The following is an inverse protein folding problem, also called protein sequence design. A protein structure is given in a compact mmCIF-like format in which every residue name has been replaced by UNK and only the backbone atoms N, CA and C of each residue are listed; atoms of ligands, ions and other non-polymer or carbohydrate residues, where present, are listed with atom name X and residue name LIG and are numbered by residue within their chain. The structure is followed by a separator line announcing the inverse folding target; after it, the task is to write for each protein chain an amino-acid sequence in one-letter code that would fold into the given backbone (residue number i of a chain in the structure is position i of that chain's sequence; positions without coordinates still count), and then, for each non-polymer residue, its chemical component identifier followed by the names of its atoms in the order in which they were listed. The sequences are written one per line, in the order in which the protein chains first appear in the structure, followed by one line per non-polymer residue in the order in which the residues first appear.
data_IF_042074641233
#
_entry.id   IF_042074641233
#
_cell.length_a   1.000
_cell.length_b   1.000
_cell.length_c   1.000
_cell.angle_alpha   90.00
_cell.angle_beta   90.00
_cell.angle_gamma   90.00
#
_symmetry.space_group_name_H-M   'P 1'
#
loop_
_entity.id
_entity.type
_entity.pdbx_description
1 polymer ?
#
# COMPACT_ATOMS: atom_id res chain seq x y z
N UNK A 1 25.42 17.93 -5.65
CA UNK A 1 24.21 18.68 -5.37
C UNK A 1 24.17 19.08 -3.65
N UNK A 2 24.09 20.47 -3.98
CA UNK A 2 23.48 21.31 -2.82
C UNK A 2 22.88 21.00 -1.38
N UNK A 3 23.34 20.26 -0.45
CA UNK A 3 22.37 20.19 0.96
C UNK A 3 21.28 20.91 1.13
N UNK A 4 20.23 20.43 0.80
CA UNK A 4 18.95 21.34 1.68
C UNK A 4 18.33 20.80 2.38
N UNK A 5 17.43 21.95 3.11
CA UNK A 5 16.83 22.24 4.68
C UNK A 5 15.16 21.52 4.38
N UNK A 6 14.95 20.32 4.37
CA UNK A 6 13.32 19.71 4.07
C UNK A 6 12.64 19.61 4.89
N UNK A 7 11.44 20.26 5.35
CA UNK A 7 10.45 19.77 6.07
C UNK A 7 9.55 19.18 5.76
N UNK A 8 9.65 17.80 6.40
CA UNK A 8 8.88 16.07 6.02
C UNK A 8 7.24 16.19 6.63
N UNK A 9 6.10 16.86 6.61
CA UNK A 9 5.23 16.85 7.23
C UNK A 9 4.21 15.42 6.85
N UNK A 10 4.04 14.65 7.84
CA UNK A 10 3.61 13.49 7.18
C UNK A 10 2.53 12.54 8.86
N UNK A 11 1.06 12.31 8.58
CA UNK A 11 0.47 11.82 10.00
C UNK A 11 1.30 11.11 10.21
N UNK A 12 1.44 9.73 9.28
CA UNK A 12 1.92 8.40 9.30
C UNK A 12 3.61 8.43 9.19
N UNK A 13 4.13 8.05 10.20
CA UNK A 13 5.81 7.96 9.98
C UNK A 13 6.02 6.77 11.20
N UNK A 14 7.54 6.16 10.26
CA UNK A 14 8.16 5.34 11.63
C UNK A 14 8.20 5.77 12.90
N UNK A 15 7.73 4.85 13.97
CA UNK A 15 8.06 3.42 13.89
C UNK A 15 6.63 2.65 13.63
N UNK A 16 5.81 3.48 13.23
CA UNK A 16 4.48 2.84 13.40
C UNK A 16 3.88 2.07 12.23
N UNK A 17 3.47 1.04 12.86
CA UNK A 17 2.78 -0.51 12.17
C UNK A 17 1.54 -0.24 11.03
N UNK A 18 2.23 1.09 9.70
CA UNK A 18 0.85 1.63 8.93
C UNK A 18 1.63 1.68 7.91
N UNK A 19 0.96 0.93 6.57
CA UNK A 19 1.13 1.08 5.28
C UNK A 19 1.54 2.79 5.00
N UNK A 20 0.85 3.56 5.58
CA UNK A 20 1.12 5.14 5.62
C UNK A 20 1.64 5.67 5.67
N UNK A 21 2.93 5.05 6.84
CA UNK A 21 4.07 4.98 7.50
C UNK A 21 5.47 5.02 6.42
N UNK A 22 5.59 4.13 5.45
CA UNK A 22 6.57 3.23 4.77
C UNK A 22 6.91 4.41 3.73
N UNK A 23 5.88 5.01 2.85
CA UNK A 23 6.51 5.79 2.11
C UNK A 23 7.64 7.22 2.37
N UNK A 24 6.80 7.85 3.34
CA UNK A 24 7.60 9.24 4.29
C UNK A 24 8.81 8.55 4.92
N UNK A 25 8.34 7.78 5.67
CA UNK A 25 9.79 7.26 6.60
C UNK A 25 10.77 6.70 5.30
N UNK A 26 11.16 5.77 4.10
CA UNK A 26 11.76 5.40 3.04
C UNK A 26 12.06 7.00 2.40
N UNK A 27 11.10 7.80 1.94
CA UNK A 27 11.82 9.10 1.19
C UNK A 27 13.14 10.15 2.20
N UNK A 28 12.64 10.15 3.95
CA UNK A 28 13.08 10.97 4.61
C UNK A 28 14.54 10.33 4.40
N UNK A 29 14.55 8.62 4.94
CA UNK A 29 15.76 7.74 5.11
C UNK A 29 16.98 8.22 3.91
N UNK A 30 16.38 8.40 2.88
CA UNK A 30 17.18 8.11 1.63
C UNK A 30 17.44 9.84 1.26
N UNK A 31 16.47 10.56 1.39
CA UNK A 31 17.26 12.27 1.26
C UNK A 31 18.44 12.33 2.32
N UNK A 32 18.23 11.99 3.22
CA UNK A 32 19.14 11.77 3.95
C UNK A 32 20.66 11.75 3.79
N UNK A 33 20.27 10.57 3.44
CA UNK A 33 21.46 9.78 3.02
C UNK A 33 22.39 10.57 1.61
N UNK A 34 21.27 11.34 1.00
CA UNK A 34 21.91 12.26 -0.43
C UNK A 34 22.64 13.40 0.55
N UNK A 35 22.73 13.65 1.69
CA UNK A 35 23.37 14.92 2.19
C UNK A 35 22.10 15.81 2.24
N UNK A 36 21.30 15.51 2.31
CA UNK A 36 19.97 16.78 2.80
C UNK A 36 19.45 16.71 4.11
N UNK A 37 19.46 17.69 4.95
CA UNK A 37 18.63 17.93 6.02
C UNK A 37 17.23 17.60 6.76
N UNK A 38 16.71 16.64 6.74
CA UNK A 38 15.17 16.57 7.01
C UNK A 38 14.33 16.36 7.90
N UNK A 39 14.21 17.15 8.31
CA UNK A 39 13.50 17.82 9.70
C UNK A 39 11.15 17.05 9.60
N UNK A 40 11.37 16.03 10.57
CA UNK A 40 10.26 15.53 10.50
C UNK A 40 9.12 15.78 11.39
N UNK A 41 8.03 16.20 10.88
CA UNK A 41 6.86 16.78 12.00
C UNK A 41 5.60 15.60 11.53
N UNK A 42 5.37 14.81 12.62
CA UNK A 42 4.39 13.69 12.32
C UNK A 42 3.47 13.11 13.57
N UNK A 43 2.63 12.67 13.31
CA UNK A 43 2.17 12.20 14.75
C UNK A 43 2.38 10.89 15.30
N UNK A 44 1.84 10.71 16.40
CA UNK A 44 2.45 9.11 16.98
C UNK A 44 1.66 8.14 16.63
N UNK A 45 0.85 7.91 15.80
CA UNK A 45 -0.56 7.36 14.90
C UNK A 45 -1.59 6.43 16.11
N UNK A 46 -2.37 6.28 15.45
CA UNK A 46 -3.89 5.63 15.88
C UNK A 46 -3.20 4.30 16.92
N UNK A 47 -2.06 3.54 16.98
CA UNK A 47 -2.55 2.47 17.08
C UNK A 47 -0.72 2.07 18.02
N UNK A 48 -0.55 1.35 19.01
CA UNK A 48 0.73 0.66 19.41
C UNK A 48 1.52 0.10 18.79
N UNK A 49 1.27 -0.55 17.86
CA UNK A 49 2.00 -1.55 16.96
C UNK A 49 3.03 -0.69 16.37
N UNK A 50 4.34 -1.21 16.96
CA UNK A 50 5.62 -0.94 15.77
C UNK A 50 6.00 -1.73 15.13
N UNK A 51 6.80 -0.83 13.81
CA UNK A 51 7.33 -1.98 12.99
C UNK A 51 8.98 -1.75 12.73
N UNK A 52 9.44 -3.39 13.41
CA UNK A 52 10.91 -2.79 13.54
C UNK A 52 11.43 -2.42 12.41
N UNK A 53 11.17 -3.06 10.96
CA UNK A 53 11.80 -2.49 9.73
C UNK A 53 12.01 -1.41 9.58
N UNK A 54 10.59 -0.36 10.10
CA UNK A 54 10.68 0.84 10.13
C UNK A 54 11.36 1.59 10.83
N UNK A 55 11.28 1.23 12.08
CA UNK A 55 12.39 1.50 13.27
C UNK A 55 13.84 1.52 12.75
N UNK A 56 14.14 0.80 12.30
CA UNK A 56 15.66 0.88 11.49
C UNK A 56 15.98 1.98 10.87
N UNK A 57 14.80 2.16 9.50
CA UNK A 57 15.26 3.21 9.16
C UNK A 57 15.13 4.35 9.34
N UNK A 58 14.84 5.01 11.17
CA UNK A 58 14.43 6.21 11.86
C UNK A 58 16.38 6.28 12.44
N UNK A 59 17.18 4.98 11.74
CA UNK A 59 18.52 5.24 12.63
C UNK A 59 19.25 6.57 11.94
N UNK A 60 19.20 6.84 10.72
CA UNK A 60 20.00 7.95 10.16
C UNK A 60 19.42 9.30 10.70
N UNK A 61 17.95 9.46 11.06
CA UNK A 61 17.12 10.60 11.07
C UNK A 61 17.38 11.29 12.66
N UNK A 62 17.80 12.40 12.33
CA UNK A 62 17.95 13.23 13.56
C UNK A 62 16.77 14.06 14.10
N UNK A 63 16.43 14.58 12.91
CA UNK A 63 15.64 15.10 13.97
C UNK A 63 13.90 15.10 13.21
N UNK A 64 13.45 14.42 14.44
CA UNK A 64 11.92 13.84 13.97
C UNK A 64 11.20 14.34 15.28
N UNK A 65 10.10 14.94 15.49
CA UNK A 65 9.30 16.00 15.61
C UNK A 65 7.80 14.96 16.22
N UNK A 66 7.46 14.23 16.68
CA UNK A 66 6.24 13.27 17.50
C UNK A 66 5.10 14.46 17.80
N UNK A 67 4.19 15.07 17.26
CA UNK A 67 2.98 15.82 17.97
C UNK A 67 2.07 15.16 18.82
N UNK A 68 1.97 14.77 19.81
CA UNK A 68 1.11 14.37 20.62
C UNK A 68 -0.14 14.54 20.51
N UNK A 69 -1.50 14.20 20.17
CA UNK A 69 -2.51 14.47 19.26
C UNK A 69 -3.64 14.40 20.71
N UNK A 70 -4.44 14.63 20.96
CA UNK A 70 -5.73 14.19 21.41
C UNK A 70 -6.58 13.19 21.07
N UNK A 71 -5.94 11.76 21.16
CA UNK A 71 -6.49 10.63 20.34
C UNK A 71 -7.35 10.04 21.67
N UNK A 72 -8.88 10.12 21.33
CA UNK A 72 -9.80 9.46 21.90
C UNK A 72 -9.83 7.91 21.62
N UNK A 73 -9.61 7.79 20.10
CA UNK A 73 -9.70 6.54 19.88
C UNK A 73 -8.52 5.60 20.29
N UNK A 74 -7.15 6.24 20.49
CA UNK A 74 -5.45 5.48 21.19
C UNK A 74 -5.86 4.98 22.51
N UNK A 75 -6.64 5.53 23.24
CA UNK A 75 -7.21 5.59 24.40
C UNK A 75 -8.32 4.53 24.79
N UNK A 76 -9.31 4.47 23.85
CA UNK A 76 -10.23 3.82 24.22
C UNK A 76 -9.36 2.18 23.80
N UNK A 77 -8.23 1.96 22.60
CA UNK A 77 -8.14 1.20 22.36
C UNK A 77 -7.26 0.63 23.36
N UNK A 78 -6.62 1.30 24.09
CA UNK A 78 -5.39 0.64 25.06
C UNK A 78 -6.18 0.54 26.48
N UNK A 79 -7.33 1.22 26.42
CA UNK A 79 -8.58 0.48 27.73
C UNK A 79 -9.13 -1.18 26.83
N UNK A 80 -9.08 -1.17 26.15
CA UNK A 80 -9.47 -3.03 25.53
C UNK A 80 -8.40 -3.76 25.60
N UNK A 81 -6.84 -3.60 25.28
CA UNK A 81 -5.94 -4.80 24.71
C UNK A 81 -4.99 -4.66 26.62
N UNK A 82 -6.62 -4.61 27.38
CA UNK A 82 -5.56 -5.63 28.41
C UNK A 82 -5.60 -7.21 27.79
N UNK A 83 -4.68 -7.92 28.29
CA UNK A 83 -4.71 -9.00 27.42
C UNK A 83 -5.56 -10.39 27.93
N UNK A 84 -6.64 -10.50 27.35
CA UNK A 84 -7.95 -11.40 27.37
C UNK A 84 -6.50 -12.54 27.06
N UNK A 85 -6.45 -13.32 27.90
CA UNK A 85 -6.00 -14.91 27.77
C UNK A 85 -6.50 -15.54 26.57
N UNK A 86 -5.44 -16.49 25.56
CA UNK A 86 -5.50 -17.01 24.17
C UNK A 86 -7.05 -17.99 24.58
N UNK A 87 -8.11 -17.22 23.86
CA UNK A 87 -8.81 -18.54 23.74
C UNK A 87 -8.82 -19.32 22.54
N UNK A 88 -8.77 -20.32 22.37
CA UNK A 88 -9.18 -21.33 21.64
C UNK A 88 -9.49 -21.25 20.08
N UNK A 89 -8.97 -20.99 19.09
CA UNK A 89 -9.27 -20.85 17.27
C UNK A 89 -10.71 -21.90 17.52
N UNK A 90 -11.78 -22.09 17.45
CA UNK A 90 -12.67 -22.56 16.82
C UNK A 90 -14.16 -21.77 16.62
N UNK A 91 -14.20 -20.93 15.85
CA UNK A 91 -15.65 -20.46 15.74
C UNK A 91 -16.14 -20.77 14.13
N UNK A 92 -16.80 -21.38 14.00
CA UNK A 92 -17.94 -21.71 12.43
C UNK A 92 -18.45 -19.57 12.42
N UNK A 93 -18.02 -18.89 11.51
CA UNK A 93 -18.72 -17.79 11.35
C UNK A 93 -19.70 -18.24 10.50
N UNK A 94 -21.56 -18.09 11.20
CA UNK A 94 -22.54 -17.74 10.15
C UNK A 94 -22.44 -16.75 9.48
N UNK A 95 -22.94 -16.49 8.67
CA UNK A 95 -23.67 -15.53 7.65
C UNK A 95 -23.55 -13.90 8.39
N UNK A 96 -22.62 -13.30 8.06
CA UNK A 96 -22.90 -11.95 8.60
C UNK A 96 -24.28 -11.56 8.50
N UNK A 97 -25.15 -11.06 9.84
CA UNK A 97 -26.08 -9.99 9.75
C UNK A 97 -25.88 -8.48 9.08
N UNK A 98 -27.35 -8.67 8.46
CA UNK A 98 -27.18 -7.07 8.12
C UNK A 98 -27.14 -5.76 8.82
N UNK A 99 -25.99 -4.92 8.51
CA UNK A 99 -25.35 -4.02 9.28
C UNK A 99 -26.67 -3.08 10.10
N UNK A 100 -26.78 -3.80 11.47
CA UNK A 100 -27.98 -2.90 11.81
C UNK A 100 -27.74 -1.56 12.64
N UNK A 101 -28.66 -0.77 12.90
CA UNK A 101 -28.53 0.98 13.61
C UNK A 101 -27.06 0.90 14.41
N UNK A 102 -26.56 0.09 15.20
CA UNK A 102 -25.46 0.31 16.03
C UNK A 102 -24.45 -0.17 15.48
N UNK A 103 -24.20 -0.44 14.09
CA UNK A 103 -23.27 -0.32 13.71
C UNK A 103 -22.73 0.71 12.97
N UNK A 104 -23.90 1.24 11.73
CA UNK A 104 -23.61 2.52 11.45
C UNK A 104 -23.28 3.60 12.36
N UNK A 105 -24.14 3.74 13.66
CA UNK A 105 -23.67 4.65 14.93
C UNK A 105 -21.89 4.80 15.12
N UNK A 106 -21.50 3.32 15.21
CA UNK A 106 -20.51 3.04 15.41
C UNK A 106 -19.44 3.59 14.85
N UNK A 107 -19.79 3.13 13.30
CA UNK A 107 -18.73 3.55 12.50
C UNK A 107 -18.75 5.78 12.06
N UNK A 108 -19.79 5.41 12.05
CA UNK A 108 -20.38 7.17 12.30
C UNK A 108 -19.51 7.77 12.98
N UNK A 109 -19.66 7.35 14.80
CA UNK A 109 -18.67 7.77 15.57
C UNK A 109 -16.98 7.69 15.67
N UNK A 110 -16.74 6.54 14.71
CA UNK A 110 -15.25 6.24 14.60
C UNK A 110 -14.96 7.44 13.65
N UNK A 111 -15.54 7.50 12.70
CA UNK A 111 -15.29 8.44 11.42
C UNK A 111 -14.91 9.84 12.57
N UNK A 112 -15.83 10.54 13.48
CA UNK A 112 -16.03 11.50 13.70
C UNK A 112 -14.61 11.79 14.88
N UNK A 113 -14.42 11.06 15.32
CA UNK A 113 -13.46 10.63 16.42
C UNK A 113 -11.67 10.60 15.38
N UNK A 114 -11.91 9.99 14.39
CA UNK A 114 -10.45 9.95 13.67
C UNK A 114 -10.40 11.72 12.96
N UNK A 115 -11.26 12.76 12.76
CA UNK A 115 -11.59 13.78 12.47
C UNK A 115 -11.29 14.90 13.62
N UNK A 116 -12.01 14.53 14.48
CA UNK A 116 -11.07 15.51 16.07
C UNK A 116 -9.97 15.02 16.39
N UNK A 117 -9.39 13.67 15.90
CA UNK A 117 -7.87 13.50 15.88
C UNK A 117 -7.40 14.45 14.94
N UNK A 118 -7.67 14.47 13.35
CA UNK A 118 -7.04 15.15 13.03
C UNK A 118 -6.73 16.66 13.15
N UNK A 119 -7.67 17.03 13.44
CA UNK A 119 -8.04 18.72 13.79
C UNK A 119 -6.82 18.88 15.04
N UNK A 120 -6.77 18.49 16.04
CA UNK A 120 -6.12 17.83 17.34
C UNK A 120 -4.87 18.21 16.78
N UNK A 121 -4.69 17.48 16.00
CA UNK A 121 -3.35 17.48 15.36
C UNK A 121 -2.54 18.13 14.72
N UNK A 122 -3.32 18.61 13.72
CA UNK A 122 -3.44 20.48 12.98
C UNK A 122 -2.58 21.32 14.18
N UNK A 123 -3.61 21.62 14.78
CA UNK A 123 -3.50 22.93 15.88
C UNK A 123 -2.12 22.65 16.57
N UNK A 124 -2.08 21.51 17.02
CA UNK A 124 -0.61 21.22 17.88
C UNK A 124 0.74 21.24 17.07
N UNK A 125 0.57 20.44 15.82
CA UNK A 125 1.83 20.54 15.03
C UNK A 125 1.85 22.28 14.60
N UNK A 126 1.10 23.01 13.94
CA UNK A 126 0.92 24.51 13.80
C UNK A 126 1.67 24.88 14.94
N UNK A 127 1.41 24.62 16.26
CA UNK A 127 1.74 25.30 17.43
C UNK A 127 3.68 24.61 17.23
N UNK A 128 3.95 23.17 17.12
CA UNK A 128 5.33 22.81 17.36
C UNK A 128 6.05 23.37 15.77
N UNK A 129 5.39 23.52 14.73
CA UNK A 129 6.10 23.85 13.51
C UNK A 129 6.58 25.45 13.69
N UNK A 130 6.37 26.04 14.62
CA UNK A 130 6.18 27.98 14.75
C UNK A 130 7.88 27.41 15.60
N UNK A 131 8.14 26.42 16.72
CA UNK A 131 9.04 26.60 16.91
C UNK A 131 10.58 26.04 16.20
N UNK A 132 10.07 25.48 15.12
CA UNK A 132 11.29 24.49 14.74
C UNK A 132 12.15 25.32 14.15
N UNK A 133 13.50 25.28 14.29
CA UNK A 133 14.99 26.52 13.64
C UNK A 133 15.06 26.64 12.51
N UNK A 134 15.27 27.90 12.18
CA UNK A 134 15.13 28.60 10.91
C UNK A 134 14.14 28.28 10.22
N UNK A 135 14.62 28.47 8.51
CA UNK A 135 13.64 28.16 7.46
C UNK A 135 14.54 27.33 6.78
N UNK A 136 13.34 26.31 5.70
CA UNK A 136 13.58 25.40 4.99
C UNK A 136 13.22 25.84 3.23
N UNK A 137 14.34 25.14 3.03
CA UNK A 137 14.29 25.35 1.75
C UNK A 137 13.06 24.82 0.86
N UNK A 138 12.08 23.88 1.22
CA UNK A 138 11.06 22.99 0.82
C UNK A 138 10.26 22.51 2.04
N UNK A 139 9.13 22.46 1.94
CA UNK A 139 8.09 21.65 2.96
C UNK A 139 7.51 20.70 1.87
N UNK A 140 7.94 19.39 2.26
CA UNK A 140 7.21 18.43 1.48
C UNK A 140 6.19 17.64 2.20
N UNK A 141 4.98 17.05 1.74
CA UNK A 141 3.56 17.15 2.54
C UNK A 141 3.04 16.03 1.87
N UNK A 142 2.71 14.68 2.61
CA UNK A 142 2.26 13.45 1.83
C UNK A 142 1.25 13.07 2.87
N UNK A 143 -0.59 13.65 1.72
CA UNK A 143 -1.63 12.86 2.25
C UNK A 143 -1.68 11.41 2.40
N UNK A 144 -2.61 11.12 3.32
CA UNK A 144 -3.87 11.75 3.91
C UNK A 144 -3.52 11.97 5.56
N UNK A 145 -4.11 12.96 6.48
CA UNK A 145 -5.18 13.06 6.15
C UNK A 145 -4.98 14.98 5.70
N UNK A 146 -6.01 15.58 5.30
CA UNK A 146 -6.00 16.48 4.88
C UNK A 146 -4.97 17.91 6.14
N UNK A 147 -5.08 17.64 6.84
CA UNK A 147 -3.91 18.46 8.41
C UNK A 147 -2.69 18.63 7.04
N UNK A 148 -2.10 17.71 6.99
CA UNK A 148 -0.93 17.94 6.60
C UNK A 148 -0.76 18.55 5.85
N UNK A 149 -1.18 18.92 4.20
CA UNK A 149 -1.26 19.64 3.21
C UNK A 149 -2.05 21.12 3.66
N UNK A 150 -2.66 20.53 4.85
CA UNK A 150 -3.05 22.56 5.72
C UNK A 150 -1.93 23.11 6.64
N UNK A 151 -0.97 22.41 7.07
CA UNK A 151 0.03 22.61 7.70
C UNK A 151 1.24 22.87 6.40
N UNK A 152 1.50 22.30 5.36
CA UNK A 152 2.09 22.83 4.51
C UNK A 152 2.41 24.01 3.98
N UNK A 153 0.52 24.45 3.64
CA UNK A 153 0.45 25.47 3.13
C UNK A 153 0.80 26.81 4.27
N UNK A 154 0.26 26.52 5.31
CA UNK A 154 0.91 27.89 6.81
C UNK A 154 2.35 27.84 7.06
N UNK A 155 3.33 26.94 6.38
CA UNK A 155 4.25 26.91 6.71
C UNK A 155 4.99 27.60 5.46
N UNK A 156 4.64 27.39 4.04
CA UNK A 156 4.98 28.51 2.90
C UNK A 156 4.28 29.61 3.51
N UNK A 157 3.18 30.00 3.99
CA UNK A 157 2.59 31.55 4.01
C UNK A 157 3.25 31.95 5.12
N UNK A 158 4.17 31.44 6.13
CA UNK A 158 4.50 32.34 7.26
C UNK A 158 5.92 32.12 6.63
N UNK A 159 6.37 31.80 5.49
CA UNK A 159 7.67 31.86 5.46
C UNK A 159 8.52 31.02 6.03
N UNK A 160 8.10 29.98 6.86
CA UNK A 160 8.78 28.94 7.27
C UNK A 160 9.42 28.01 6.56
N UNK A 161 8.89 27.44 5.19
CA UNK A 161 9.39 26.72 3.98
C UNK A 161 9.45 27.98 3.03
N UNK A 162 10.22 27.85 1.92
CA UNK A 162 10.12 29.00 0.47
C UNK A 162 9.44 28.05 -0.54
N UNK A 163 9.90 26.87 -0.49
CA UNK A 163 8.35 25.97 -1.75
C UNK A 163 7.55 25.19 -1.03
N UNK A 164 6.57 24.13 -1.92
CA UNK A 164 5.97 23.35 -0.89
C UNK A 164 5.79 22.25 -1.96
N UNK A 165 6.37 20.88 -2.19
CA UNK A 165 5.53 19.51 -2.64
C UNK A 165 4.46 19.22 -1.97
N UNK A 166 2.90 19.19 -2.42
CA UNK A 166 2.23 18.56 -2.68
C UNK A 166 1.97 16.91 -2.88
N UNK A 167 2.22 16.17 -2.10
CA UNK A 167 2.07 14.58 -2.13
C UNK A 167 0.72 13.90 -2.15
N UNK A 168 0.60 13.24 -2.86
CA UNK A 168 -0.96 12.13 -3.04
C UNK A 168 -1.12 10.89 -3.33
N UNK A 169 -0.91 10.12 -2.22
CA UNK A 169 -1.22 8.65 -2.00
C UNK A 169 -2.96 8.01 -2.09
N UNK A 170 -3.25 8.77 -1.88
CA UNK A 170 -5.34 8.55 -1.48
C UNK A 170 -5.81 9.22 -2.02
N UNK A 171 -7.24 9.22 -2.36
CA UNK A 171 -8.03 10.46 -2.77
C UNK A 171 -8.68 11.23 -1.23
N UNK A 172 -8.68 12.46 -1.33
CA UNK A 172 -9.60 12.79 -0.68
C UNK A 172 -10.48 12.34 -0.07
N UNK A 173 -10.65 12.14 0.96
CA UNK A 173 -12.10 11.56 1.30
C UNK A 173 -12.39 12.89 3.12
N UNK A 174 -13.55 12.73 3.20
CA UNK A 174 -14.30 13.50 3.94
C UNK A 174 -15.31 12.57 5.23
N UNK A 175 -15.29 12.83 6.63
CA UNK A 175 -15.90 11.46 7.02
C UNK A 175 -17.79 12.09 6.71
N UNK A 176 -18.09 12.62 6.20
CA UNK A 176 -20.03 13.18 5.95
C UNK A 176 -19.89 13.28 5.00
N UNK A 177 -20.90 13.10 4.33
CA UNK A 177 -21.26 13.79 2.93
C UNK A 177 -21.78 15.21 2.83
N UNK A 178 -21.98 15.79 4.16
CA UNK A 178 -22.47 17.56 4.56
C UNK A 178 -21.15 17.98 3.95
N UNK A 179 -19.95 17.82 3.93
CA UNK A 179 -18.33 18.09 4.43
C UNK A 179 -17.86 17.83 2.52
N UNK A 180 -18.43 17.48 2.08
CA UNK A 180 -17.78 16.98 0.71
C UNK A 180 -17.59 18.53 -0.04
N UNK A 181 -18.43 18.92 0.06
CA UNK A 181 -17.35 21.10 -0.62
C UNK A 181 -16.30 21.31 0.67
N UNK A 182 -15.97 20.77 1.35
CA UNK A 182 -14.24 21.21 1.44
C UNK A 182 -13.56 20.26 1.05
N UNK A 183 -13.71 19.49 0.08
CA UNK A 183 -12.99 18.74 -0.66
C UNK A 183 -12.58 19.70 -1.64
N UNK A 184 -13.57 20.06 -2.60
CA UNK A 184 -12.95 21.64 -3.64
C UNK A 184 -12.38 21.79 -2.80
N UNK A 185 -12.78 22.80 -2.07
CA UNK A 185 -11.88 24.16 -1.43
C UNK A 185 -10.77 23.93 -1.26
N UNK A 186 -10.26 22.59 -0.77
CA UNK A 186 -8.83 22.06 -0.02
C UNK A 186 -8.10 21.47 -1.34
N UNK A 187 -8.67 21.41 -2.49
CA UNK A 187 -7.86 21.41 -3.74
C UNK A 187 -7.61 22.27 -4.56
N UNK A 188 -8.63 23.08 -4.35
CA UNK A 188 -8.12 24.83 -4.81
C UNK A 188 -7.05 26.03 -3.91
N UNK A 189 -6.91 25.00 -2.54
CA UNK A 189 -5.66 25.67 -1.81
C UNK A 189 -4.67 25.50 -1.99
N UNK A 190 -4.18 23.58 -2.54
CA UNK A 190 -3.32 23.45 -2.29
C UNK A 190 -2.88 23.71 -4.25
N UNK A 191 -3.82 23.71 -5.01
CA UNK A 191 -3.41 23.99 -6.79
C UNK A 191 -3.25 25.98 -6.23
N UNK A 192 -3.72 26.79 -5.26
CA UNK A 192 -3.19 28.24 -4.89
C UNK A 192 -1.78 28.05 -4.64
N UNK A 193 -1.23 27.03 -3.92
CA UNK A 193 -0.59 27.64 -3.40
C UNK A 193 1.16 26.60 -3.04
N UNK A 194 0.91 25.25 -3.89
CA UNK A 194 1.44 24.61 -3.91
C UNK A 194 2.55 25.15 -5.16
N UNK A 195 3.69 24.54 -5.07
CA UNK A 195 4.38 24.56 -6.51
C UNK A 195 4.80 23.51 -7.24
N UNK A 196 4.42 21.91 -6.72
CA UNK A 196 4.69 21.25 -7.35
C UNK A 196 3.69 20.06 -6.36
N UNK A 197 2.94 19.50 -7.27
CA UNK A 197 1.73 18.64 -7.08
C UNK A 197 2.35 17.47 -7.40
N UNK A 198 2.24 15.87 -6.71
CA UNK A 198 2.77 15.01 -7.05
C UNK A 198 1.63 13.86 -6.92
N UNK A 199 1.31 12.89 -7.80
CA UNK A 199 0.84 11.59 -6.51
C UNK A 199 1.32 10.35 -7.42
N UNK A 200 0.81 9.29 -6.70
CA UNK A 200 1.44 7.94 -6.63
C UNK A 200 1.00 7.54 -8.37
N UNK A 201 0.41 8.25 -8.93
CA UNK A 201 -0.10 7.31 -10.37
C UNK A 201 -0.32 8.24 -11.35
N UNK A 202 -0.72 8.41 -12.38
CA UNK A 202 -0.81 9.22 -13.32
C UNK A 202 -2.13 9.17 -13.39
N UNK A 203 -2.80 7.96 -13.38
CA UNK A 203 -4.52 7.90 -13.21
C UNK A 203 -4.84 8.54 -11.55
N UNK A 204 -4.30 8.72 -10.80
CA UNK A 204 -5.02 9.52 -9.44
C UNK A 204 -4.05 11.08 -10.03
N UNK A 205 -3.49 11.89 -10.34
CA UNK A 205 -3.45 13.00 -10.89
C UNK A 205 -4.68 13.21 -11.68
N UNK A 206 -5.12 12.52 -12.76
CA UNK A 206 -6.15 12.90 -13.96
C UNK A 206 -7.38 13.16 -12.63
N UNK A 207 -7.57 12.35 -11.76
CA UNK A 207 -8.61 11.93 -10.86
C UNK A 207 -8.72 13.74 -9.98
N UNK A 208 -7.51 14.07 -9.62
CA UNK A 208 -7.56 15.37 -9.17
C UNK A 208 -7.62 16.71 -9.77
N UNK A 209 -8.16 16.49 -11.13
CA UNK A 209 -8.33 18.04 -12.08
C UNK A 209 -7.03 18.10 -13.02
N UNK A 210 -7.51 18.45 -14.44
CA UNK A 210 -6.20 18.56 -14.91
C UNK A 210 -5.40 19.97 -15.12
N UNK A 211 -5.74 20.57 -14.14
CA UNK A 211 -5.26 22.05 -13.73
C UNK A 211 -3.64 22.04 -13.05
N UNK A 212 -2.98 20.64 -12.62
CA UNK A 212 -1.38 20.66 -11.76
C UNK A 212 -1.12 20.35 -12.93
N UNK A 213 -0.06 20.78 -13.11
CA UNK A 213 1.53 20.71 -13.33
C UNK A 213 1.98 19.45 -12.57
N UNK A 214 1.16 18.11 -12.86
CA UNK A 214 1.59 16.68 -11.63
C UNK A 214 2.55 16.26 -12.23
N UNK A 215 3.19 15.87 -11.02
CA UNK A 215 4.05 14.31 -11.10
C UNK A 215 4.02 13.73 -10.60
N UNK A 216 4.56 11.96 -11.00
CA UNK A 216 4.30 11.02 -10.44
C UNK A 216 5.26 10.70 -10.14
N UNK A 217 5.13 10.36 -8.50
CA UNK A 217 5.99 9.70 -7.64
C UNK A 217 5.08 8.64 -6.87
N UNK A 218 5.75 7.73 -7.65
CA UNK A 218 4.74 6.32 -7.01
C UNK A 218 5.19 5.94 -5.83
N UNK A 219 4.75 4.85 -4.83
CA UNK A 219 5.18 3.62 -4.18
C UNK A 219 6.23 3.08 -4.61
N UNK A 220 6.93 2.57 -3.44
CA UNK A 220 8.30 1.69 -4.39
C UNK A 220 8.25 0.61 -3.22
N UNK A 221 9.96 -0.31 -3.32
CA UNK A 221 10.26 -1.21 -2.22
C UNK A 221 11.44 -0.44 -2.15
N UNK A 222 12.24 -1.30 -0.87
CA UNK A 222 13.70 -0.84 -0.60
C UNK A 222 13.94 -2.23 0.05
N UNK A 223 15.08 -2.67 -1.06
CA UNK A 223 15.76 -4.12 -0.72
C UNK A 223 16.46 -4.28 0.93
N UNK A 224 16.65 -3.47 1.08
CA UNK A 224 17.12 -3.56 2.86
C UNK A 224 16.04 -4.23 3.99
N UNK A 225 14.81 -4.01 3.07
CA UNK A 225 13.55 -4.30 4.13
C UNK A 225 13.93 -6.24 4.08
N UNK A 226 14.24 -6.65 2.85
CA UNK A 226 14.33 -8.49 2.84
C UNK A 226 15.54 -8.44 3.88
N UNK A 227 14.87 -9.69 4.41
CA UNK A 227 15.83 -10.30 5.63
C UNK A 227 16.66 -11.12 4.94
N UNK A 228 18.21 -11.50 5.62
CA UNK A 228 19.18 -12.23 5.28
C UNK A 228 18.32 -13.76 5.65
N UNK A 229 18.03 -14.69 4.35
CA UNK A 229 17.58 -15.98 4.65
C UNK A 229 18.31 -16.68 4.01
N UNK A 230 18.27 -17.88 4.75
CA UNK A 230 18.65 -19.53 3.64
C UNK A 230 17.71 -19.96 2.71
N UNK A 231 18.36 -20.22 1.71
CA UNK A 231 17.65 -20.50 0.21
C UNK A 231 16.64 -21.81 1.32
N UNK A 232 15.38 -21.61 0.87
CA UNK A 232 14.52 -22.53 1.26
C UNK A 232 14.77 -23.88 0.45
N UNK A 233 14.85 -24.91 0.98
CA UNK A 233 15.04 -25.76 -0.09
C UNK A 233 13.23 -26.78 -0.19
N UNK A 234 13.43 -26.63 -1.51
CA UNK A 234 12.33 -27.02 -2.52
C UNK A 234 11.68 -28.63 -2.42
N UNK A 235 10.46 -28.45 -1.92
CA UNK A 235 9.83 -29.47 -1.61
C UNK A 235 8.76 -30.37 -2.43
N UNK A 236 9.06 -30.01 -3.42
CA UNK A 236 8.27 -30.47 -4.47
C UNK A 236 6.72 -30.07 -5.18
N UNK A 237 6.52 -28.78 -3.92
CA UNK A 237 5.24 -28.26 -4.49
C UNK A 237 5.55 -26.42 -5.07
N UNK A 238 4.03 -26.99 -5.95
CA UNK A 238 4.34 -25.50 -6.83
C UNK A 238 3.22 -24.53 -5.60
N UNK A 239 3.92 -23.48 -5.40
CA UNK A 239 3.16 -22.34 -3.97
C UNK A 239 3.03 -20.71 -4.78
N UNK A 240 1.35 -21.01 -4.34
CA UNK A 240 0.92 -19.98 -5.21
C UNK A 240 0.53 -18.98 -4.18
N UNK A 241 1.23 -17.89 -3.50
CA UNK A 241 0.77 -17.30 -2.23
C UNK A 241 0.40 -15.61 -1.96
N UNK A 242 -0.35 -15.48 -1.01
CA UNK A 242 -1.23 -14.18 -1.05
C UNK A 242 -1.05 -13.96 0.60
N UNK A 243 -0.69 -12.59 0.26
CA UNK A 243 0.12 -12.13 1.75
C UNK A 243 -1.16 -10.87 1.90
N UNK A 244 -1.86 -10.86 2.47
CA UNK A 244 -3.28 -9.28 2.94
C UNK A 244 -4.40 -9.73 3.03
N UNK A 245 -5.65 -8.68 2.86
CA UNK A 245 -6.97 -8.35 2.62
C UNK A 245 -7.71 -9.30 1.62
N UNK A 246 -8.10 -9.73 1.52
CA UNK A 246 -9.24 -10.23 0.83
C UNK A 246 -10.89 -9.51 1.08
N UNK A 247 -10.96 -8.17 0.47
CA UNK A 247 -11.86 -7.87 1.26
C UNK A 247 -13.01 -7.88 0.15
N UNK A 248 -14.39 -8.25 0.71
CA UNK A 248 -15.21 -8.41 -0.19
C UNK A 248 -16.04 -6.75 -0.16
N UNK A 249 -15.81 -6.24 -1.75
CA UNK A 249 -16.70 -4.50 -1.81
C UNK A 249 -18.16 -4.80 -1.33
N UNK A 250 -18.19 -3.62 -1.35
CA UNK A 250 -19.50 -3.40 -0.80
C UNK A 250 -20.59 -3.56 -2.02
N UNK A 251 -20.21 -4.35 -3.31
CA UNK A 251 -20.73 -4.55 -4.25
C UNK A 251 -20.92 -6.28 -4.28
N UNK A 252 -21.47 -6.45 -5.57
CA UNK A 252 -22.07 -8.30 -5.97
C UNK A 252 -20.63 -8.51 -6.40
N UNK A 253 -19.46 -7.80 -6.83
CA UNK A 253 -18.02 -8.39 -6.94
C UNK A 253 -17.39 -8.06 -5.87
N UNK A 254 -16.55 -9.16 -5.38
CA UNK A 254 -15.68 -8.38 -4.84
C UNK A 254 -14.37 -7.93 -5.39
N UNK A 255 -13.76 -6.86 -4.45
CA UNK A 255 -13.08 -5.29 -5.06
C UNK A 255 -11.79 -6.36 -4.96
N UNK A 256 -11.13 -7.76 -4.38
CA UNK A 256 -9.93 -8.66 -4.32
C UNK A 256 -10.85 -10.30 -5.53
N UNK A 257 -11.09 -10.29 -6.31
CA UNK A 257 -11.59 -11.04 -6.83
C UNK A 257 -10.42 -12.14 -6.93
N UNK A 258 -10.40 -13.30 -6.66
CA UNK A 258 -8.89 -14.34 -7.15
C UNK A 258 -9.39 -15.12 -7.60
N UNK A 259 -10.53 -15.49 -8.21
CA UNK A 259 -11.43 -16.84 -9.16
C UNK A 259 -10.77 -16.79 -10.09
N UNK A 260 -10.77 -15.70 -11.14
CA UNK A 260 -9.98 -16.12 -12.09
C UNK A 260 -8.48 -17.06 -12.13
N UNK A 261 -7.75 -16.84 -10.91
CA UNK A 261 -6.56 -17.49 -10.73
C UNK A 261 -7.00 -18.91 -10.28
N UNK A 262 -8.17 -18.74 -9.64
CA UNK A 262 -8.09 -20.11 -8.93
C UNK A 262 -8.89 -20.93 -10.31
N UNK A 263 -9.83 -20.83 -11.16
CA UNK A 263 -10.71 -21.19 -11.81
C UNK A 263 -9.11 -21.58 -13.05
N UNK A 264 -8.14 -21.04 -13.11
CA UNK A 264 -7.14 -21.22 -14.00
C UNK A 264 -6.54 -22.64 -13.28
N UNK A 265 -5.98 -22.50 -11.92
CA UNK A 265 -5.09 -23.30 -11.66
C UNK A 265 -6.28 -25.30 -11.53
N UNK A 266 -7.52 -24.34 -11.15
CA UNK A 266 -8.24 -25.69 -10.91
C UNK A 266 -8.39 -26.73 -12.79
N UNK A 267 -8.26 -26.03 -13.95
CA UNK A 267 -8.15 -26.34 -15.01
C UNK A 267 -6.45 -27.11 -15.01
N UNK A 268 -5.56 -26.65 -15.27
CA UNK A 268 -4.54 -27.37 -15.07
C UNK A 268 -4.09 -28.48 -13.74
N UNK A 269 -5.31 -28.85 -12.84
CA UNK A 269 -4.90 -30.16 -12.46
C UNK A 269 -6.03 -31.21 -13.43
N UNK A 270 -7.09 -30.47 -13.62
CA UNK A 270 -7.89 -31.06 -14.51
C UNK A 270 -7.07 -31.99 -15.99
N UNK A 271 -6.43 -30.97 -16.44
CA UNK A 271 -5.38 -31.46 -18.05
C UNK A 271 -4.30 -31.96 -16.98
N UNK A 272 -4.40 -32.37 -16.22
CA UNK A 272 -3.08 -33.43 -15.25
C UNK A 272 -1.53 -32.77 -15.54
N UNK A 273 -1.59 -31.19 -15.61
CA UNK A 273 -0.21 -30.65 -16.05
C UNK A 273 0.33 -30.46 -14.32
N UNK A 274 -0.78 -30.24 -13.33
CA UNK A 274 -0.40 -30.34 -11.93
C UNK A 274 -1.19 -31.14 -11.98
N UNK A 275 -0.51 -31.72 -10.18
CA UNK A 275 -0.93 -33.06 -9.25
C UNK A 275 -1.53 -32.12 -8.04
N UNK A 276 -2.48 -32.25 -7.35
CA UNK A 276 -3.36 -31.46 -6.35
C UNK A 276 -2.77 -31.77 -4.93
N UNK A 277 -1.52 -32.99 -4.63
CA UNK A 277 -0.91 -32.85 -3.80
C UNK A 277 0.23 -31.89 -4.18
N UNK A 278 0.79 -31.74 -5.02
CA UNK A 278 1.81 -30.48 -5.54
C UNK A 278 1.15 -29.26 -5.72
N UNK A 279 0.24 -28.87 -5.48
CA UNK A 279 -0.24 -27.41 -5.26
C UNK A 279 -0.50 -27.14 -3.68
N UNK A 280 -0.25 -25.92 -3.30
CA UNK A 280 0.36 -25.03 -2.37
C UNK A 280 -0.46 -23.40 -2.62
N UNK A 281 -2.23 -23.30 -1.89
CA UNK A 281 -2.43 -21.71 -1.86
C UNK A 281 -2.24 -21.36 -0.67
N UNK A 282 -1.35 -20.91 -0.18
CA UNK A 282 -0.57 -20.13 1.07
C UNK A 282 -1.47 -18.85 0.92
N UNK A 283 -2.08 -18.84 2.52
CA UNK A 283 -2.78 -17.26 2.73
C UNK A 283 -2.11 -17.08 3.85
N UNK A 284 -1.84 -15.78 4.15
CA UNK A 284 -1.42 -15.03 5.23
C UNK A 284 -1.98 -13.56 5.52
N UNK A 285 -3.47 -13.84 6.11
CA UNK A 285 -4.22 -12.71 6.41
C UNK A 285 -5.48 -12.57 7.14
N UNK A 286 -6.30 -11.59 7.24
CA UNK A 286 -7.38 -11.59 8.46
C UNK A 286 -8.52 -11.97 8.24
N UNK A 287 -8.85 -12.14 6.71
CA UNK A 287 -10.22 -12.68 6.03
C UNK A 287 -9.87 -14.37 5.62
N UNK A 288 -9.21 -15.19 5.87
CA UNK A 288 -9.15 -16.69 5.58
C UNK A 288 -10.51 -17.16 5.32
N UNK A 289 -11.43 -16.55 6.05
CA UNK A 289 -12.52 -17.32 5.09
C UNK A 289 -13.58 -17.27 3.93
N UNK A 290 -12.79 -15.74 3.64
CA UNK A 290 -13.15 -15.30 2.33
C UNK A 290 -12.47 -15.70 1.49
N UNK A 291 -11.18 -16.39 1.59
CA UNK A 291 -9.87 -16.68 0.49
C UNK A 291 -10.41 -18.09 0.27
N UNK A 292 -10.42 -19.03 1.36
CA UNK A 292 -11.20 -19.88 1.16
C UNK A 292 -12.14 -20.66 0.29
N UNK A 293 -13.33 -19.41 0.67
CA UNK A 293 -14.52 -19.52 0.26
C UNK A 293 -14.64 -19.49 -1.61
N UNK A 294 -13.81 -18.49 -1.89
CA UNK A 294 -13.15 -18.33 -3.02
C UNK A 294 -12.16 -19.43 -3.80
N UNK A 295 -11.30 -19.77 -3.25
CA UNK A 295 -10.47 -21.26 -3.48
C UNK A 295 -11.86 -22.44 -3.31
N UNK A 296 -12.35 -22.67 -2.77
CA UNK A 296 -13.17 -23.89 -2.64
C UNK A 296 -14.68 -23.69 -3.57
N UNK A 297 -14.87 -22.72 -4.08
CA UNK A 297 -15.83 -22.33 -5.13
C UNK A 297 -15.46 -23.28 -6.59
N UNK A 298 -13.58 -22.93 -6.91
CA UNK A 298 -13.15 -23.23 -8.27
C UNK A 298 -12.78 -25.07 -7.58
N UNK A 299 -13.10 -25.35 -5.90
CA UNK A 299 -13.00 -27.33 -6.00
C UNK A 299 -11.34 -27.40 -5.41
N UNK A 300 -10.76 -25.74 -4.84
CA UNK A 300 -9.13 -25.69 -4.39
C UNK A 300 -8.96 -26.10 -2.83
N UNK A 301 -9.88 -25.72 -2.24
CA UNK A 301 -10.16 -25.83 -1.02
C UNK A 301 -9.30 -26.69 -0.16
N UNK A 302 -9.06 -27.93 -0.38
CA UNK A 302 -8.26 -28.89 0.37
C UNK A 302 -6.57 -28.57 -0.38
N UNK A 303 -6.45 -27.77 -0.96
CA UNK A 303 -4.62 -26.69 -1.18
C UNK A 303 -4.64 -25.73 -0.86
N UNK A 304 -5.36 -25.31 0.20
CA UNK A 304 -5.32 -23.63 1.09
C UNK A 304 -4.77 -24.14 2.32
N UNK A 305 -3.24 -23.63 2.69
CA UNK A 305 -2.82 -23.35 3.49
C UNK A 305 -2.77 -22.25 4.08
N UNK A 306 -3.28 -22.16 4.85
CA UNK A 306 -3.79 -20.99 5.81
C UNK A 306 -2.73 -20.69 7.44
N UNK A 307 -2.21 -19.17 7.26
CA UNK A 307 -1.08 -19.08 8.18
C UNK A 307 -1.96 -18.06 9.24
N UNK A 308 -3.41 -16.89 8.75
CA UNK A 308 -3.65 -16.38 9.49
C UNK A 308 -2.92 -15.22 9.14
N UNK A 309 -3.27 -14.32 10.37
CA UNK A 309 -2.44 -13.10 10.54
C UNK A 309 -1.12 -13.13 11.02
N UNK A 310 0.04 -13.07 10.03
CA UNK A 310 1.30 -13.11 10.71
C UNK A 310 2.09 -11.81 10.62
N UNK A 311 2.88 -11.74 11.94
CA UNK A 311 4.31 -11.18 11.23
C UNK A 311 4.89 -10.49 10.49
N UNK A 312 5.32 -9.13 9.99
CA UNK A 312 5.58 -8.77 8.55
C UNK A 312 6.83 -9.87 8.16
N UNK A 313 7.81 -10.16 9.03
CA UNK A 313 8.81 -10.91 9.03
C UNK A 313 8.80 -12.24 8.29
N UNK A 314 7.59 -12.77 8.56
CA UNK A 314 6.64 -13.99 8.45
C UNK A 314 6.08 -13.75 6.94
N UNK A 315 5.22 -12.82 6.83
CA UNK A 315 4.72 -12.55 5.63
C UNK A 315 5.94 -12.64 4.58
N UNK A 316 6.99 -11.80 4.86
CA UNK A 316 8.17 -11.68 3.48
C UNK A 316 8.83 -13.11 3.46
N UNK A 317 8.88 -14.14 4.77
CA UNK A 317 9.45 -15.42 4.45
C UNK A 317 8.60 -15.88 3.38
N UNK A 318 6.99 -16.21 3.87
CA UNK A 318 6.05 -16.82 2.96
C UNK A 318 6.17 -16.22 1.03
N UNK A 319 6.84 -15.13 1.08
CA UNK A 319 6.38 -14.10 -0.04
C UNK A 319 7.33 -15.03 -1.06
N UNK A 320 8.60 -14.91 -0.17
CA UNK A 320 10.63 -15.59 -0.89
C UNK A 320 10.02 -17.28 -1.22
N UNK A 321 9.67 -17.81 -0.75
CA UNK A 321 9.26 -19.06 -0.63
C UNK A 321 8.24 -19.36 -1.76
N UNK A 322 7.16 -18.34 -2.58
CA UNK A 322 6.66 -18.64 -3.24
C UNK A 322 7.47 -18.95 -5.14
N UNK A 323 6.07 -19.38 -5.77
CA UNK A 323 6.91 -19.57 -7.11
C UNK A 323 6.13 -18.80 -7.60
N UNK A 324 4.80 -18.18 -7.50
CA UNK A 324 4.36 -17.02 -7.80
C UNK A 324 3.57 -16.14 -6.39
N UNK A 325 3.53 -15.04 -6.84
CA UNK A 325 3.00 -14.30 -5.98
C UNK A 325 1.51 -13.80 -6.76
N UNK A 326 0.27 -14.05 -5.82
CA UNK A 326 -1.02 -13.94 -6.00
C UNK A 326 -1.33 -12.28 -5.58
N UNK A 327 -2.05 -11.37 -6.51
CA UNK A 327 -2.51 -10.09 -5.70
C UNK A 327 -3.90 -9.86 -6.56
N UNK A 328 -4.84 -9.17 -5.61
CA UNK A 328 -5.97 -9.36 -6.25
C UNK A 328 -5.97 -7.91 -5.88
N UNK A 329 -6.86 -6.69 -7.07
CA UNK A 329 -6.79 -5.16 -7.35
C UNK A 329 -8.11 -4.82 -7.62
N UNK A 330 -8.43 -4.22 -7.98
CA UNK A 330 -9.62 -3.21 -8.75
C UNK A 330 -9.36 -2.14 -9.50
N UNK A 331 -9.77 -1.76 -10.64
CA UNK A 331 -9.98 -0.41 -12.01
C UNK A 331 -10.85 -0.61 -11.91
N UNK A 332 -11.57 0.60 -12.19
CA UNK A 332 -13.36 0.79 -12.63
C UNK A 332 -12.90 2.58 -13.15
N UNK A 333 -14.04 2.71 -13.99
CA UNK A 333 -14.24 4.09 -14.52
C UNK A 333 -14.48 4.98 -13.58
N UNK A 334 -15.03 4.84 -12.62
CA UNK A 334 -15.66 5.56 -11.54
C UNK A 334 -14.23 5.93 -10.41
N UNK A 335 -13.20 5.14 -10.76
CA UNK A 335 -12.30 5.25 -9.82
C UNK A 335 -10.79 4.69 -10.03
N UNK A 336 -10.03 5.58 -10.59
CA UNK A 336 -8.86 5.18 -11.32
C UNK A 336 -7.38 5.20 -10.44
N UNK A 337 -6.64 4.71 -10.80
CA UNK A 337 -5.44 5.51 -10.84
C UNK A 337 -4.83 4.47 -9.11
N UNK A 338 -5.76 3.39 -8.60
CA UNK A 338 -5.08 2.76 -7.61
C UNK A 338 -4.25 1.79 -8.21
N UNK A 339 -2.80 1.91 -7.16
CA UNK A 339 -1.38 1.67 -7.44
C UNK A 339 -1.19 0.67 -6.19
N UNK A 340 -1.31 -0.32 -5.83
CA UNK A 340 -0.94 -0.99 -4.08
C UNK A 340 0.22 -0.80 -3.73
N UNK A 341 0.86 -0.85 -2.82
CA UNK A 341 2.41 -0.75 -2.19
C UNK A 341 2.35 -2.65 -2.35
N UNK A 342 1.67 -3.41 -2.01
CA UNK A 342 2.12 -4.73 -2.28
C UNK A 342 2.83 -5.16 -3.57
N UNK A 343 2.15 -4.47 -4.84
CA UNK A 343 2.87 -4.54 -6.26
C UNK A 343 4.48 -4.24 -5.68
N UNK A 344 4.91 -3.42 -5.20
CA UNK A 344 6.33 -3.05 -4.82
C UNK A 344 6.71 -3.85 -4.51
N UNK A 345 6.10 -4.32 -3.33
CA UNK A 345 6.70 -4.96 -2.22
C UNK A 345 7.22 -6.52 -2.86
N UNK A 346 6.22 -7.34 -3.83
CA UNK A 346 5.98 -8.22 -3.94
C UNK A 346 7.16 -7.81 -5.40
N UNK A 347 8.01 -7.13 -6.20
CA UNK A 347 8.68 -6.52 -7.15
C UNK A 347 10.06 -7.26 -6.32
N UNK A 348 10.02 -6.54 -5.25
CA UNK A 348 11.33 -7.16 -3.86
C UNK A 348 11.71 -8.48 -4.20
N UNK A 349 10.67 -9.38 -3.94
CA UNK A 349 10.68 -10.95 -3.87
C UNK A 349 10.96 -11.70 -5.16
N UNK A 350 11.19 -10.77 -6.30
CA UNK A 350 11.61 -11.14 -7.68
C UNK A 350 10.99 -12.45 -8.17
N UNK A 351 10.38 -12.56 -7.89
CA UNK A 351 9.11 -13.79 -7.97
C UNK A 351 8.13 -13.48 -9.13
N UNK A 352 7.23 -14.40 -10.17
CA UNK A 352 6.44 -13.68 -10.51
C UNK A 352 4.93 -13.48 -10.52
N UNK A 353 4.55 -12.12 -10.41
CA UNK A 353 3.52 -11.44 -9.78
C UNK A 353 2.12 -11.39 -10.80
N UNK A 354 1.28 -12.50 -10.27
CA UNK A 354 0.02 -12.64 -11.00
C UNK A 354 -1.24 -11.54 -10.22
N UNK A 355 -1.64 -10.45 -10.68
CA UNK A 355 -2.71 -9.83 -10.53
C UNK A 355 -4.39 -10.61 -10.82
N UNK A 356 -5.02 -10.58 -10.18
CA UNK A 356 -6.67 -10.37 -10.54
C UNK A 356 -7.12 -9.20 -10.54
N UNK A 357 -7.51 -8.48 -11.85
CA UNK A 357 -7.92 -7.19 -11.28
C UNK A 357 -9.60 -7.15 -11.75
N UNK A 358 -10.08 -6.90 -10.62
CA UNK A 358 -11.35 -6.58 -10.99
C UNK A 358 -12.37 -5.67 -11.42
N UNK A 359 -13.54 -5.39 -12.11
CA UNK A 359 -13.77 -3.90 -12.47
C UNK A 359 -14.09 -3.91 -13.82
N UNK A 360 -14.41 -2.85 -14.13
CA UNK A 360 -15.53 -2.43 -15.75
C UNK A 360 -14.66 -1.84 -16.63
N UNK A 361 -12.97 -1.14 -16.26
CA UNK A 361 -12.46 -0.68 -16.93
C UNK A 361 -10.97 -1.47 -17.38
N UNK A 362 -10.54 -1.49 -18.54
CA UNK A 362 -9.23 -1.86 -18.96
C UNK A 362 -8.38 -1.05 -18.90
N UNK A 363 -6.65 -1.54 -19.08
CA UNK A 363 -5.61 -0.57 -18.79
C UNK A 363 -5.26 -0.52 -17.57
N UNK A 364 -5.61 -0.86 -16.61
CA UNK A 364 -5.29 -0.61 -14.83
C UNK A 364 -3.77 -0.03 -15.16
N UNK A 365 -3.56 0.42 -14.30
CA UNK A 365 -1.70 1.02 -13.77
C UNK A 365 -0.95 0.12 -13.32
N UNK A 366 -2.12 -1.25 -12.18
CA UNK A 366 -0.89 -1.92 -11.82
C UNK A 366 -0.50 -3.25 -13.78
N UNK A 367 -1.51 -3.43 -14.12
CA UNK A 367 -1.38 -4.06 -15.48
C UNK A 367 -0.43 -3.59 -16.49
N UNK A 368 -0.24 -1.90 -16.36
CA UNK A 368 0.68 -1.36 -17.26
C UNK A 368 2.36 -1.83 -16.56
N UNK A 369 2.09 -1.37 -15.32
CA UNK A 369 3.69 -1.86 -14.50
C UNK A 369 4.31 -2.98 -14.23
N UNK A 370 3.20 -4.07 -14.47
CA UNK A 370 3.71 -5.18 -14.47
C UNK A 370 3.52 -5.74 -15.90
N UNK A 371 3.53 -5.26 -17.20
CA UNK A 371 3.78 -5.27 -18.70
C UNK A 371 5.42 -4.37 -18.95
N UNK A 372 5.13 -3.10 -18.00
CA UNK A 372 6.59 -2.46 -18.30
C UNK A 372 7.86 -2.87 -17.64
N UNK A 373 7.87 -3.48 -16.56
CA UNK A 373 8.50 -4.26 -15.33
C UNK A 373 9.06 -5.51 -15.80
N UNK A 374 7.88 -6.54 -16.49
CA UNK A 374 7.96 -8.00 -17.08
C UNK A 374 8.51 -8.77 -15.67
N UNK A 375 7.34 -8.36 -14.83
CA UNK A 375 7.42 -8.86 -13.27
C UNK A 375 6.30 -9.98 -13.20
N UNK A 376 5.47 -10.05 -14.28
CA UNK A 376 3.97 -10.88 -14.28
C UNK A 376 3.34 -10.30 -15.00
N UNK A 377 2.08 -10.50 -15.48
CA UNK A 377 0.96 -10.33 -15.40
C UNK A 377 -0.56 -10.06 -14.93
N UNK A 378 -1.24 -9.34 -15.29
CA UNK A 378 -2.25 -8.85 -14.79
C UNK A 378 -3.88 -9.24 -15.86
N UNK A 379 -4.52 -10.28 -14.98
CA UNK A 379 -6.16 -10.77 -15.94
C UNK A 379 -6.70 -9.86 -15.37
N UNK A 380 -6.96 -8.66 -16.29
CA UNK A 380 -8.46 -7.70 -16.28
C UNK A 380 -9.69 -8.80 -16.55
N UNK A 381 -10.79 -8.05 -15.45
CA UNK A 381 -11.77 -8.55 -15.67
C UNK A 381 -12.72 -8.28 -16.28
N UNK A 382 -12.40 -6.53 -17.03
CA UNK A 382 -12.59 -5.91 -17.99
C UNK A 382 -12.36 -6.35 -19.45
N UNK A 383 -11.32 -7.56 -19.21
CA UNK A 383 -11.64 -8.25 -20.89
C UNK A 383 -11.91 -9.53 -21.20
N UNK A 384 -12.91 -9.78 -20.30
CA UNK A 384 -13.69 -11.08 -20.09
C UNK A 384 -13.05 -12.39 -20.49
N UNK A 385 -13.68 -13.54 -20.67
CA UNK A 385 -13.27 -14.62 -21.24
C UNK A 385 -11.35 -14.66 -21.90
N UNK A 386 -11.53 -13.52 -22.96
CA UNK A 386 -9.89 -13.71 -23.43
C UNK A 386 -8.78 -13.26 -22.28
N UNK A 387 -8.72 -12.66 -21.97
CA UNK A 387 -7.85 -12.55 -20.25
C UNK A 387 -7.69 -13.94 -19.61
N UNK A 388 -9.24 -14.42 -19.01
CA UNK A 388 -8.49 -15.83 -18.25
C UNK A 388 -7.76 -16.34 -19.59
N UNK A 389 -8.14 -16.65 -20.36
CA UNK A 389 -7.15 -17.83 -21.41
C UNK A 389 -6.34 -17.63 -21.35
N UNK A 390 -5.75 -16.36 -21.54
CA UNK A 390 -4.29 -15.25 -21.40
C UNK A 390 -3.64 -15.60 -19.89
N UNK A 391 -4.10 -15.71 -18.80
CA UNK A 391 -3.93 -16.23 -18.10
C UNK A 391 -3.93 -17.71 -17.37
N UNK A 392 -4.42 -18.31 -18.45
CA UNK A 392 -4.03 -19.93 -18.65
C UNK A 392 -3.16 -20.32 -18.69
N UNK A 393 -2.68 -19.56 -20.35
CA UNK A 393 -1.74 -20.33 -21.01
C UNK A 393 -0.49 -19.73 -20.43
N UNK A 394 -0.22 -18.39 -19.44
CA UNK A 394 0.84 -18.20 -18.82
C UNK A 394 1.37 -19.35 -17.88
N UNK A 395 0.12 -19.27 -17.11
CA UNK A 395 0.13 -20.61 -15.75
C UNK A 395 1.11 -22.27 -16.59
N UNK A 396 0.56 -22.36 -17.57
CA UNK A 396 0.61 -23.41 -18.17
C UNK A 396 2.23 -23.69 -18.70
N UNK A 397 2.48 -22.42 -18.80
CA UNK A 397 3.73 -21.90 -19.18
C UNK A 397 5.61 -22.28 -17.77
N UNK A 398 4.57 -21.45 -16.64
CA UNK A 398 5.12 -21.12 -15.19
C UNK A 398 4.85 -22.98 -14.91
N UNK A 399 4.01 -24.01 -14.95
CA UNK A 399 4.26 -24.52 -14.76
C UNK A 399 5.21 -25.74 -14.65
N UNK A 400 5.08 -25.62 -16.41
CA UNK A 400 6.34 -26.69 -17.20
C UNK A 400 7.64 -26.25 -17.06
N UNK A 401 7.60 -24.86 -16.92
CA UNK A 401 9.40 -24.38 -16.36
C UNK A 401 9.51 -24.59 -14.79
N UNK A 402 8.68 -24.58 -14.10
CA UNK A 402 8.72 -25.09 -12.71
C UNK A 402 9.36 -26.48 -12.64
N UNK A 403 8.43 -27.21 -13.17
CA UNK A 403 8.51 -29.08 -13.32
C UNK A 403 10.30 -29.27 -13.83
N UNK A 404 10.65 -28.12 -14.55
CA UNK A 404 11.96 -28.48 -15.40
C UNK A 404 13.26 -27.85 -14.30
N UNK A 405 12.80 -27.35 -13.24
CA UNK A 405 13.19 -26.10 -12.22
C UNK A 405 13.90 -25.03 -13.15
N UNK A 406 13.62 -24.77 -14.08
CA UNK A 406 13.93 -23.33 -15.00
C UNK A 406 13.25 -21.84 -13.96
N UNK A 407 13.74 -21.11 -14.56
CA UNK A 407 13.61 -19.55 -14.02
C UNK A 407 12.08 -19.52 -14.39
N UNK A 408 11.17 -18.76 -13.67
CA UNK A 408 9.78 -18.61 -14.02
C UNK A 408 9.71 -17.08 -14.67
N UNK A 409 10.17 -16.36 -14.67
CA UNK A 409 9.96 -14.57 -15.06
C UNK A 409 11.60 -14.84 -16.24
N UNK A 410 11.66 -14.61 -17.38
CA UNK A 410 12.27 -15.33 -18.36
C UNK A 410 13.12 -13.51 -18.46
N UNK A 411 12.10 -12.17 -18.78
CA UNK A 411 11.80 -11.56 -19.69
C UNK A 411 12.16 -10.01 -18.52
N UNK A 412 12.82 -9.70 -17.38
CA UNK A 412 12.43 -9.03 -16.40
C UNK A 412 13.43 -7.57 -16.98
N UNK A 413 12.47 -6.66 -17.09
CA UNK A 413 13.19 -5.62 -17.27
C UNK A 413 13.39 -4.60 -16.15
N UNK A 414 15.07 -4.96 -15.67
CA UNK A 414 15.68 -4.56 -14.28
C UNK A 414 15.65 -3.41 -14.24
N UNK A 415 15.72 -2.50 -15.28
CA UNK A 415 15.81 -0.95 -15.45
C UNK A 415 14.35 -0.13 -14.35
N UNK A 416 13.32 -1.15 -15.50
CA UNK A 416 12.11 -0.51 -15.14
C UNK A 416 11.71 -0.64 -13.36
N UNK A 417 12.07 -1.98 -13.05
CA UNK A 417 12.10 -2.75 -11.83
C UNK A 417 12.81 -1.52 -10.74
N UNK A 418 14.03 -1.32 -11.06
CA UNK A 418 14.61 -0.63 -10.16
C UNK A 418 14.16 0.94 -10.25
N UNK A 419 13.81 1.04 -11.33
CA UNK A 419 12.87 2.66 -11.20
C UNK A 419 12.51 3.02 -10.14
N UNK A 420 11.41 1.55 -9.44
CA UNK A 420 10.35 1.63 -8.02
C UNK A 420 11.11 1.64 -6.45
N UNK A 421 12.47 1.29 -6.79
CA UNK A 421 13.32 1.47 -5.87
C UNK A 421 13.48 2.63 -4.82
N UNK A 422 13.52 2.86 -3.68
CA UNK A 422 13.15 3.85 -2.93
C UNK A 422 14.45 4.75 -3.33
N UNK A 423 15.65 4.53 -3.15
CA UNK A 423 16.86 5.13 -3.80
C UNK A 423 16.66 5.93 -4.68
N UNK A 424 16.15 5.48 -5.44
CA UNK A 424 15.78 6.29 -7.63
C UNK A 424 14.29 7.08 -7.11
N UNK A 425 13.67 6.90 -6.07
CA UNK A 425 12.52 7.60 -5.92
C UNK A 425 12.93 8.83 -5.17
N UNK A 426 13.79 8.67 -4.32
CA UNK A 426 14.41 9.94 -3.64
C UNK A 426 15.35 10.48 -4.49
N UNK A 427 16.05 10.17 -4.78
CA UNK A 427 16.30 10.27 -6.48
C UNK A 427 15.75 11.40 -7.32
N UNK A 428 14.92 10.95 -7.58
CA UNK A 428 14.05 12.09 -8.61
C UNK A 428 13.17 13.15 -7.86
N UNK A 429 12.76 13.01 -6.52
CA UNK A 429 12.45 13.78 -5.32
C UNK A 429 13.25 14.80 -5.45
N UNK A 430 14.39 14.81 -5.02
CA UNK A 430 16.02 15.38 -4.41
C UNK A 430 16.05 16.13 -6.16
N UNK A 431 15.67 15.91 -7.17
CA UNK A 431 16.29 16.70 -8.72
C UNK A 431 15.06 17.51 -8.21
N UNK A 432 13.91 17.24 -8.63
CA UNK A 432 12.35 18.14 -8.21
C UNK A 432 13.19 19.18 -6.72
N UNK A 433 13.45 18.91 -5.76
CA UNK A 433 13.80 19.89 -4.85
C UNK A 433 14.99 20.82 -5.42
N UNK A 434 16.05 20.35 -6.02
CA UNK A 434 17.00 20.90 -6.51
C UNK A 434 16.81 22.29 -7.73
N UNK A 435 15.58 21.88 -8.78
CA UNK A 435 14.84 22.52 -9.67
C UNK A 435 13.53 23.23 -9.12
N UNK A 436 13.54 23.61 -8.13
CA UNK A 436 12.42 24.54 -7.36
C UNK A 436 13.00 25.96 -7.04
#
# INVERSE_FOLDING_TARGET
MEPKRILLISYYFAPQNAIGAVRPTKLAKYLERMGHQVTVLCSPGLGDLQDPTLARDMAGLTDVHVVEERNWLRRLKQRRSQPLAAAPAVSRQAARPRQGLKHQAADAAYRYLRWRADRSFYHRALKEMRKLPGSYDVVFSTYAPMSVHQLACQAKKRGIASKWIADYRDEVTVPFDWMKKKIARFYRMVQKSADVCCAVSRGFLEMMNRQFDGRVLSNGYDREDLPTLEAQKRDGCFRVVYCGQVSEGRRTVPDRDLTPMFRALSRLLQEGLLRREALRLVYAGKESALFLAQAESCGLGSCVEDHGLVPREESIRLQLGADVLLMGSWYRTSQKGILTGKLFEYMMMQKPVVCCMAGDAPGSPVGQVLRETGVGLCCEQAGGPAEEEKLLNELRGMVRRWQQGEPLLENRNLQAVEAYAYPRLAEKLSGWIENL
#
